data_IF_765551690438
#
_entry.id   IF_765551690438
#
_cell.length_a   1.000
_cell.length_b   1.000
_cell.length_c   1.000
_cell.angle_alpha   90.00
_cell.angle_beta   90.00
_cell.angle_gamma   90.00
#
_symmetry.space_group_name_H-M   'P 1'
#
loop_
_entity.id
_entity.type
_entity.pdbx_description
1 polymer ?
#
# COMPACT_ATOMS: atom_id res chain seq x y z
N UNK A 1 -41.07 -6.82 -10.37
CA UNK A 1 -40.01 -6.20 -10.08
C UNK A 1 -39.19 -6.82 -9.28
N UNK A 2 -38.32 -7.52 -9.52
CA UNK A 2 -37.69 -8.41 -8.36
C UNK A 2 -36.65 -8.00 -7.73
N UNK A 3 -36.91 -7.91 -6.45
CA UNK A 3 -35.64 -7.53 -5.68
C UNK A 3 -34.20 -8.18 -5.76
N UNK A 4 -33.54 -7.54 -6.30
CA UNK A 4 -32.02 -7.97 -5.79
C UNK A 4 -32.02 -7.81 -4.37
N UNK A 5 -31.99 -9.27 -3.57
CA UNK A 5 -31.46 -9.47 -2.22
C UNK A 5 -30.16 -9.19 -2.67
N UNK A 6 -29.41 -7.67 -2.00
CA UNK A 6 -28.33 -7.51 -1.85
C UNK A 6 -27.72 -8.51 -0.96
N UNK A 7 -27.70 -9.54 -0.95
CA UNK A 7 -26.54 -10.24 0.00
C UNK A 7 -25.40 -9.83 -0.19
N UNK A 8 -25.23 -9.32 1.13
CA UNK A 8 -23.79 -8.95 1.27
C UNK A 8 -22.73 -9.83 0.74
N UNK A 9 -21.58 -9.49 0.01
CA UNK A 9 -20.76 -10.58 -0.41
C UNK A 9 -19.80 -11.38 0.63
N UNK A 10 -20.28 -12.69 0.81
CA UNK A 10 -20.37 -13.42 1.42
C UNK A 10 -18.50 -13.42 1.82
N UNK A 11 -17.68 -13.69 2.84
CA UNK A 11 -16.52 -13.68 3.12
C UNK A 11 -16.16 -15.03 2.57
N UNK A 12 -15.43 -15.58 1.65
CA UNK A 12 -15.14 -16.77 0.98
C UNK A 12 -13.62 -17.43 1.64
N UNK A 13 -13.52 -17.85 2.67
CA UNK A 13 -12.51 -18.61 2.88
C UNK A 13 -11.92 -19.56 2.06
N UNK A 14 -12.24 -19.90 1.54
CA UNK A 14 -11.80 -20.36 0.13
C UNK A 14 -10.96 -20.05 -0.78
N UNK A 15 -11.19 -18.41 -0.51
CA UNK A 15 -10.17 -17.69 -1.64
C UNK A 15 -9.12 -17.71 -1.18
N UNK A 16 -8.67 -17.42 0.64
CA UNK A 16 -6.86 -17.57 0.84
C UNK A 16 -6.50 -18.92 0.51
N UNK A 17 -7.22 -20.20 0.46
CA UNK A 17 -6.84 -21.50 -0.10
C UNK A 17 -6.21 -21.28 -1.92
N UNK A 18 -7.41 -20.44 -2.61
CA UNK A 18 -7.19 -20.29 -4.16
C UNK A 18 -5.79 -19.28 -4.40
N UNK A 19 -5.56 -18.13 -3.61
CA UNK A 19 -4.41 -17.14 -3.21
C UNK A 19 -3.17 -18.02 -3.26
N UNK A 20 -3.29 -19.26 -1.90
CA UNK A 20 -2.05 -19.77 -2.00
C UNK A 20 -1.91 -21.62 -2.43
N UNK A 21 -2.93 -21.84 -3.43
CA UNK A 21 -2.94 -22.25 -4.94
C UNK A 21 -2.22 -21.33 -6.17
N UNK A 22 -2.73 -20.17 -6.18
CA UNK A 22 -1.78 -19.23 -7.27
C UNK A 22 -0.65 -19.00 -7.18
N UNK A 23 -0.26 -18.77 -6.04
CA UNK A 23 1.22 -18.60 -5.29
C UNK A 23 2.04 -19.59 -5.36
N UNK A 24 1.67 -20.91 -4.83
CA UNK A 24 2.71 -22.02 -5.51
C UNK A 24 3.05 -22.05 -6.89
N UNK A 25 1.73 -22.00 -7.81
CA UNK A 25 1.99 -22.17 -9.05
C UNK A 25 2.97 -21.57 -9.73
N UNK A 26 3.10 -20.19 -9.24
CA UNK A 26 3.94 -19.19 -10.00
C UNK A 26 4.96 -18.44 -8.82
N UNK A 27 5.52 -19.12 -8.23
CA UNK A 27 6.33 -19.30 -6.39
C UNK A 27 7.20 -18.07 -7.18
N UNK A 28 7.94 -19.05 -8.05
CA UNK A 28 9.22 -18.48 -8.30
C UNK A 28 9.33 -16.53 -8.80
N UNK A 29 8.14 -16.12 -9.58
CA UNK A 29 7.62 -15.08 -10.21
C UNK A 29 7.91 -14.42 -8.83
N UNK A 30 6.56 -14.67 -8.15
CA UNK A 30 6.04 -13.54 -7.05
C UNK A 30 7.25 -13.54 -6.12
N UNK A 31 8.10 -14.70 -5.79
CA UNK A 31 9.44 -14.28 -4.98
C UNK A 31 10.17 -13.46 -4.68
N UNK A 32 10.89 -13.48 -6.90
CA UNK A 32 11.49 -12.39 -7.85
C UNK A 32 10.60 -11.48 -7.72
N UNK A 33 9.24 -10.73 -7.71
CA UNK A 33 8.92 -9.75 -7.53
C UNK A 33 8.88 -9.22 -6.26
N UNK A 34 8.72 -9.72 -5.06
CA UNK A 34 9.01 -9.52 -3.71
C UNK A 34 10.00 -8.73 -3.20
N UNK A 35 11.60 -10.16 -3.97
CA UNK A 35 12.67 -9.46 -3.66
C UNK A 35 13.61 -8.23 -4.62
N UNK A 36 12.96 -8.08 -5.57
CA UNK A 36 13.09 -6.87 -6.46
C UNK A 36 12.46 -5.51 -5.98
N UNK A 37 11.34 -6.17 -5.38
CA UNK A 37 10.52 -4.65 -4.75
C UNK A 37 11.21 -4.42 -3.15
N UNK A 38 11.50 -5.08 -2.24
CA UNK A 38 12.30 -4.61 -1.20
C UNK A 38 13.72 -4.44 -1.84
N UNK A 39 14.37 -4.51 -2.71
CA UNK A 39 15.48 -3.99 -2.84
C UNK A 39 15.60 -2.93 -2.88
N UNK A 40 14.74 -2.73 -3.82
CA UNK A 40 14.39 -1.58 -4.85
C UNK A 40 13.80 0.03 -3.56
N UNK A 41 12.74 -0.93 -2.66
CA UNK A 41 12.93 0.18 -1.88
C UNK A 41 13.57 0.51 -0.85
N UNK A 42 14.56 -0.75 0.01
CA UNK A 42 15.52 -0.66 0.65
C UNK A 42 16.38 0.20 0.17
N UNK A 43 17.08 0.62 -0.93
CA UNK A 43 17.70 1.48 -1.87
C UNK A 43 17.61 2.83 -2.05
N UNK A 44 16.18 3.22 -1.80
CA UNK A 44 15.55 3.96 -2.52
C UNK A 44 15.43 4.62 -0.84
N UNK A 45 14.76 4.16 0.22
CA UNK A 45 15.00 4.89 1.10
C UNK A 45 16.42 5.01 2.10
N UNK A 46 17.60 3.88 1.64
CA UNK A 46 18.97 4.33 1.91
C UNK A 46 19.80 5.97 1.31
N UNK A 47 18.99 6.10 -0.51
CA UNK A 47 19.55 6.93 -0.47
C UNK A 47 19.32 8.17 -0.41
N UNK A 48 17.52 8.08 -0.37
CA UNK A 48 17.05 9.17 0.76
C UNK A 48 17.90 9.87 1.62
N UNK A 49 17.75 8.77 3.09
CA UNK A 49 18.49 8.99 4.39
C UNK A 49 19.53 9.69 3.94
N UNK A 50 20.56 9.18 3.43
CA UNK A 50 22.07 9.41 3.24
C UNK A 50 22.08 10.91 2.23
N UNK A 51 21.36 11.57 0.99
CA UNK A 51 20.54 13.09 0.63
C UNK A 51 20.30 13.86 2.25
N UNK A 52 19.61 13.29 2.70
CA UNK A 52 19.12 14.45 3.87
C UNK A 52 19.90 14.49 5.13
N UNK A 53 20.56 13.15 5.40
CA UNK A 53 21.85 13.34 5.80
C UNK A 53 22.72 14.51 5.60
N UNK A 54 23.38 14.61 4.50
CA UNK A 54 24.23 15.38 3.47
C UNK A 54 23.30 16.71 4.05
N UNK A 55 22.09 16.79 3.26
CA UNK A 55 21.72 18.62 3.38
C UNK A 55 21.59 18.89 4.92
N UNK A 56 21.42 17.96 5.39
CA UNK A 56 21.29 18.12 7.02
C UNK A 56 22.39 19.11 7.81
N UNK A 57 23.64 18.72 7.33
CA UNK A 57 24.97 19.65 7.57
C UNK A 57 24.66 20.82 6.78
N UNK A 58 24.19 21.53 5.74
CA UNK A 58 23.48 22.66 5.17
C UNK A 58 22.83 24.11 6.22
N UNK A 59 23.47 24.73 5.71
CA UNK A 59 22.62 25.79 6.25
C UNK A 59 20.70 26.19 6.51
N UNK A 60 20.32 25.26 5.61
CA UNK A 60 18.85 25.22 5.53
C UNK A 60 18.47 23.87 6.64
N UNK A 61 19.62 23.17 6.91
CA UNK A 61 19.16 21.87 7.40
C UNK A 61 18.66 21.80 9.12
N UNK A 62 19.07 23.11 9.51
CA UNK A 62 18.83 23.72 10.77
C UNK A 62 17.20 24.20 10.66
N UNK A 63 16.78 24.83 9.62
CA UNK A 63 15.80 25.61 9.82
C UNK A 63 14.26 24.63 9.58
N UNK A 64 14.80 23.90 9.14
CA UNK A 64 13.44 22.69 8.84
C UNK A 64 13.14 21.46 9.55
N UNK A 65 13.87 21.79 10.61
CA UNK A 65 13.54 20.60 11.41
C UNK A 65 14.17 19.37 11.28
N UNK A 66 15.23 19.61 10.53
CA UNK A 66 15.97 17.57 9.83
C UNK A 66 17.14 17.44 10.71
N UNK A 67 16.93 18.18 11.76
CA UNK A 67 17.68 17.73 12.67
C UNK A 67 17.53 17.24 14.31
N UNK A 68 18.24 15.73 13.87
CA UNK A 68 18.37 15.00 15.36
C UNK A 68 16.94 14.98 16.18
N UNK A 69 16.67 13.82 16.00
CA UNK A 69 16.08 12.79 17.05
C UNK A 69 14.73 11.69 16.41
N UNK A 70 13.42 12.29 15.21
CA UNK A 70 12.56 11.76 15.04
C UNK A 70 12.60 10.95 13.63
N UNK A 71 12.06 10.46 12.74
CA UNK A 71 11.99 9.51 11.59
C UNK A 71 11.53 10.66 10.80
N UNK A 72 12.40 11.36 10.28
CA UNK A 72 11.99 13.23 9.61
C UNK A 72 11.25 12.27 8.01
N UNK A 73 9.74 13.48 8.75
CA UNK A 73 8.57 12.92 7.33
C UNK A 73 8.53 13.22 5.85
N UNK A 74 9.49 13.99 5.33
CA UNK A 74 9.71 13.93 4.01
C UNK A 74 9.77 12.70 3.36
N UNK A 75 10.93 11.85 4.09
CA UNK A 75 12.05 10.56 3.35
C UNK A 75 10.70 9.72 4.17
N UNK A 76 9.62 9.50 5.10
CA UNK A 76 8.58 8.60 5.14
C UNK A 76 7.65 8.71 4.36
N UNK A 77 7.03 9.86 3.96
CA UNK A 77 6.36 10.29 2.93
C UNK A 77 6.48 9.53 1.47
N UNK A 78 8.24 10.27 1.00
CA UNK A 78 8.78 9.38 -0.22
C UNK A 78 9.09 7.91 -0.09
N UNK A 79 9.17 6.87 0.95
CA UNK A 79 9.21 5.86 0.94
C UNK A 79 7.82 5.17 1.36
N UNK A 80 6.87 5.88 1.50
CA UNK A 80 5.56 5.18 1.27
C UNK A 80 4.91 5.31 0.03
N UNK A 81 4.92 6.04 -0.82
CA UNK A 81 5.03 6.45 -2.20
C UNK A 81 5.90 5.65 -3.06
N UNK A 82 7.35 5.03 -3.05
CA UNK A 82 8.22 4.48 -3.49
C UNK A 82 7.46 3.12 -3.67
N UNK A 83 7.07 2.62 -1.73
CA UNK A 83 6.77 1.52 -1.65
C UNK A 83 5.36 1.18 -2.20
N UNK A 84 4.80 1.87 -2.09
CA UNK A 84 2.95 2.29 -3.21
C UNK A 84 2.71 2.10 -4.22
N UNK A 85 3.98 2.70 -4.73
CA UNK A 85 4.10 2.25 -6.81
C UNK A 85 4.37 0.84 -6.74
N UNK A 86 5.47 0.02 -6.00
CA UNK A 86 5.30 -1.86 -6.28
C UNK A 86 4.60 -2.44 -5.69
N UNK A 87 3.61 -2.08 -4.54
CA UNK A 87 2.23 -2.65 -3.86
C UNK A 87 1.27 -2.42 -5.12
N UNK A 88 1.24 -1.10 -5.69
CA UNK A 88 0.08 -1.18 -6.93
C UNK A 88 0.31 -2.18 -8.02
N UNK A 89 1.69 -2.38 -7.91
CA UNK A 89 2.15 -3.31 -9.74
C UNK A 89 1.87 -4.48 -9.25
N UNK A 90 2.11 -5.00 -7.94
CA UNK A 90 2.02 -6.32 -7.21
C UNK A 90 -0.01 -6.24 -7.07
N UNK A 91 -0.21 -5.79 -6.84
CA UNK A 91 -1.62 -5.68 -6.94
C UNK A 91 -2.55 -6.03 -8.46
N UNK A 92 -1.40 -5.25 -9.37
CA UNK A 92 -2.05 -4.87 -10.88
C UNK A 92 -2.01 -6.63 -11.09
N UNK A 93 -0.53 -7.36 -11.04
CA UNK A 93 0.01 -8.79 -11.49
C UNK A 93 -0.72 -9.88 -10.33
N UNK A 94 -1.65 -9.86 -9.26
CA UNK A 94 -2.32 -10.14 -8.34
C UNK A 94 -3.61 -10.50 -9.19
N UNK A 95 -4.24 -9.09 -9.41
CA UNK A 95 -5.92 -9.35 -10.31
C UNK A 95 -5.36 -9.59 -11.82
N UNK A 96 -4.22 -9.58 -12.62
CA UNK A 96 -4.10 -10.34 -13.78
C UNK A 96 -4.30 -11.74 -13.77
N UNK A 97 -3.63 -12.44 -12.82
CA UNK A 97 -3.50 -13.90 -11.82
C UNK A 97 -4.62 -14.36 -11.89
N UNK A 98 -5.89 -13.90 -11.68
CA UNK A 98 -7.06 -14.04 -10.85
C UNK A 98 -7.79 -14.51 -11.91
N UNK A 99 -7.24 -13.45 -12.73
CA UNK A 99 -7.98 -12.91 -14.42
C UNK A 99 -7.35 -14.34 -15.60
N UNK A 100 -6.31 -15.19 -14.69
CA UNK A 100 -5.91 -16.40 -16.09
C UNK A 100 -4.84 -15.80 -16.68
N UNK A 101 -4.20 -14.70 -16.57
CA UNK A 101 -3.02 -14.28 -17.08
C UNK A 101 -1.80 -14.63 -16.03
N UNK A 102 -0.71 -15.47 -16.82
CA UNK A 102 0.41 -15.75 -15.78
C UNK A 102 0.84 -14.54 -15.55
N UNK A 103 1.60 -14.46 -14.38
CA UNK A 103 2.28 -12.91 -13.53
C UNK A 103 3.72 -12.92 -14.56
N UNK A 104 4.18 -11.98 -14.93
CA UNK A 104 5.61 -11.44 -15.22
C UNK A 104 5.97 -10.45 -14.50
N UNK A 105 7.66 -10.49 -14.37
CA UNK A 105 8.01 -9.22 -13.98
C UNK A 105 7.82 -8.12 -14.15
N UNK A 106 7.54 -8.34 -15.87
CA UNK A 106 7.51 -6.80 -16.44
C UNK A 106 6.27 -6.33 -15.86
N UNK A 107 4.84 -6.78 -15.53
CA UNK A 107 3.50 -6.56 -14.97
C UNK A 107 3.75 -5.65 -13.50
N UNK A 108 4.90 -5.46 -12.80
CA UNK A 108 5.25 -5.01 -11.63
C UNK A 108 5.29 -3.25 -11.68
N UNK A 109 5.56 -3.15 -13.29
CA UNK A 109 5.77 -2.11 -13.59
C UNK A 109 4.31 -1.20 -14.73
N UNK A 110 3.45 -2.11 -15.03
CA UNK A 110 2.89 -1.80 -15.63
C UNK A 110 1.63 -1.13 -15.29
N UNK A 111 1.64 -0.48 -14.26
CA UNK A 111 1.03 0.79 -13.39
C UNK A 111 1.06 2.36 -13.95
N UNK A 112 1.85 2.63 -15.34
CA UNK A 112 2.15 4.07 -15.97
C UNK A 112 0.40 4.69 -15.92
N UNK A 113 -0.48 3.48 -16.45
CA UNK A 113 -1.67 4.68 -16.23
C UNK A 113 -2.27 5.04 -15.23
N UNK A 114 -2.20 5.01 -14.02
CA UNK A 114 -2.77 4.89 -12.70
C UNK A 114 -1.48 5.44 -11.58
N UNK A 115 -0.02 5.74 -12.11
CA UNK A 115 0.62 5.91 -11.57
C UNK A 115 0.55 7.35 -10.51
N UNK A 116 0.28 8.53 -11.06
CA UNK A 116 -0.24 9.65 -10.61
C UNK A 116 -1.03 9.39 -8.97
N UNK A 117 -2.10 8.83 -9.37
CA UNK A 117 -3.59 8.71 -8.44
C UNK A 117 -2.72 7.25 -7.42
N UNK A 118 -1.91 6.59 -7.90
CA UNK A 118 -1.21 5.86 -6.42
C UNK A 118 -0.53 6.47 -5.85
N UNK A 119 0.99 7.30 -6.59
CA UNK A 119 1.38 7.82 -5.94
C UNK A 119 0.71 9.05 -4.67
N UNK A 120 0.06 9.50 -4.88
CA UNK A 120 -0.87 10.43 -4.53
C UNK A 120 -1.68 10.14 -3.12
N UNK A 121 -2.12 8.75 -3.31
CA UNK A 121 -3.14 7.86 -2.69
C UNK A 121 -2.01 7.03 -1.31
N UNK A 122 -0.52 6.86 -1.75
CA UNK A 122 -0.07 6.31 -1.01
C UNK A 122 0.66 7.85 -0.42
N UNK A 123 1.24 8.62 -0.33
CA UNK A 123 1.70 9.53 0.10
C UNK A 123 0.61 10.08 0.94
N UNK A 124 -0.44 10.22 0.97
CA UNK A 124 -1.89 10.34 1.67
C UNK A 124 -1.67 9.69 3.27
N UNK A 125 -1.80 8.37 2.60
CA UNK A 125 -1.20 6.95 3.52
C UNK A 125 -0.71 7.13 4.02
N UNK A 126 0.62 7.21 3.62
CA UNK A 126 1.89 7.43 4.90
C UNK A 126 1.72 8.90 5.26
N UNK A 127 1.55 10.23 5.17
CA UNK A 127 0.89 11.07 5.99
C UNK A 127 0.68 10.88 6.98
N UNK A 128 -0.90 9.83 7.21
CA UNK A 128 -1.97 9.14 8.07
C UNK A 128 -1.58 8.34 8.86
N UNK A 129 -0.88 7.87 8.71
CA UNK A 129 0.19 6.69 9.19
C UNK A 129 1.04 7.19 9.78
N UNK A 130 1.76 8.11 8.84
CA UNK A 130 3.22 9.19 9.97
C UNK A 130 2.37 9.84 11.43
N UNK A 131 1.28 10.33 11.14
CA UNK A 131 0.61 11.12 12.24
C UNK A 131 0.01 10.24 13.51
N UNK A 132 -0.61 8.85 12.75
CA UNK A 132 -1.11 7.68 13.43
C UNK A 132 -0.19 7.15 14.07
N UNK A 133 0.93 6.97 13.83
CA UNK A 133 1.73 6.26 14.36
C UNK A 133 2.89 7.20 15.74
N UNK A 134 2.53 8.39 15.46
CA UNK A 134 2.97 9.77 16.27
C UNK A 134 2.20 9.96 17.36
N UNK A 135 0.41 9.29 17.19
CA UNK A 135 -0.66 9.67 18.01
C UNK A 135 -0.37 8.76 19.46
N UNK A 136 -0.67 7.62 18.84
CA UNK A 136 -0.57 6.19 19.78
C UNK A 136 -0.49 4.78 19.15
N UNK A 137 0.08 4.83 18.13
CA UNK A 137 0.13 3.13 17.40
C UNK A 137 -1.44 3.18 16.64
N UNK A 138 -1.97 2.68 17.63
CA UNK A 138 -3.70 2.07 17.13
C UNK A 138 -4.01 3.22 16.16
N UNK A 139 -4.56 4.05 16.13
CA UNK A 139 -4.99 5.27 14.79
C UNK A 139 -4.15 5.03 13.77
N UNK A 140 -2.85 4.67 13.55
CA UNK A 140 -2.19 3.75 12.94
C UNK A 140 -3.21 2.76 11.97
N UNK A 141 -3.24 1.99 12.93
CA UNK A 141 -3.50 0.83 12.58
C UNK A 141 -4.66 0.38 12.03
N UNK A 142 -5.81 1.73 12.92
CA UNK A 142 -7.18 1.72 12.17
C UNK A 142 -7.45 2.28 10.83
N UNK A 143 -6.20 3.27 10.44
CA UNK A 143 -6.41 4.25 9.37
C UNK A 143 -5.97 2.95 8.30
N UNK A 144 -4.91 2.20 8.62
CA UNK A 144 -4.45 1.01 7.82
C UNK A 144 -5.20 0.06 7.63
N UNK A 145 -6.27 -0.15 8.52
CA UNK A 145 -7.35 -0.93 8.38
C UNK A 145 -8.22 -0.65 7.26
N UNK A 146 -8.78 0.46 7.38
CA UNK A 146 -10.03 1.15 7.05
C UNK A 146 -9.71 1.01 5.32
N UNK A 147 -7.99 1.57 4.93
CA UNK A 147 -7.53 2.22 4.12
C UNK A 147 -7.25 0.74 3.12
N UNK A 148 -6.72 -0.16 3.55
CA UNK A 148 -6.33 -1.35 3.06
C UNK A 148 -6.94 -1.46 1.69
N UNK A 149 -8.55 -1.08 0.97
CA UNK A 149 -9.01 -1.18 -0.08
C UNK A 149 -8.41 -0.23 -0.97
N UNK A 150 -7.57 0.97 -0.55
CA UNK A 150 -7.36 2.04 -1.48
C UNK A 150 -6.87 1.56 -2.54
N UNK A 151 -5.63 0.71 -2.47
CA UNK A 151 -4.93 0.10 -3.83
C UNK A 151 -4.97 -0.58 -4.64
N UNK A 152 -6.50 -1.83 -4.27
CA UNK A 152 -7.02 -2.20 -5.24
C UNK A 152 -8.46 -1.31 -6.01
N UNK A 153 -8.72 -0.51 -5.12
CA UNK A 153 -9.36 0.29 -5.79
C UNK A 153 -9.14 1.49 -6.62
N UNK A 154 -7.88 1.90 -6.83
CA UNK A 154 -6.80 2.57 -7.19
C UNK A 154 -6.74 1.84 -8.78
N UNK A 155 -6.14 0.82 -8.74
CA UNK A 155 -5.16 -0.53 -9.53
C UNK A 155 -6.46 -0.91 -10.76
N UNK A 156 -7.52 -1.76 -9.59
CA UNK A 156 -8.17 -2.34 -10.22
C UNK A 156 -9.63 -1.55 -10.43
N UNK A 157 -9.98 -0.73 -9.49
CA UNK A 157 -11.39 -0.01 -9.86
C UNK A 157 -11.40 1.54 -10.73
N UNK A 158 -10.19 1.46 -11.09
CA UNK A 158 -9.43 2.72 -11.89
C UNK A 158 -9.99 4.19 -11.05
N UNK A 159 -10.13 3.77 -9.76
CA UNK A 159 -10.36 5.36 -9.11
C UNK A 159 -9.22 6.35 -8.72
N UNK A 160 -9.95 7.70 -9.08
CA UNK A 160 -8.98 8.87 -8.44
C UNK A 160 -8.39 8.30 -6.86
N UNK A 161 -7.48 8.74 -6.81
CA UNK A 161 -6.65 8.70 -5.29
C UNK A 161 -7.92 8.99 -4.05
N UNK A 162 -8.61 10.38 -4.17
CA UNK A 162 -9.81 10.83 -2.89
C UNK A 162 -10.68 9.63 -3.09
N UNK A 163 -11.02 9.42 -4.22
CA UNK A 163 -12.04 8.48 -4.35
C UNK A 163 -12.03 6.91 -3.68
N UNK A 164 -10.82 6.57 -4.44
CA UNK A 164 -10.62 5.08 -3.78
C UNK A 164 -10.32 5.05 -1.92
N UNK A 165 -9.87 6.40 -1.44
CA UNK A 165 -10.02 6.95 0.04
C UNK A 165 -11.20 6.44 0.52
N UNK A 166 -11.96 7.49 0.10
CA UNK A 166 -13.38 7.62 0.52
C UNK A 166 -13.70 6.22 0.42
N UNK A 167 -14.11 5.91 -0.70
CA UNK A 167 -14.86 4.11 -1.19
C UNK A 167 -14.35 3.59 0.15
N UNK A 168 -13.41 3.17 -0.08
CA UNK A 168 -12.29 2.33 1.47
C UNK A 168 -12.84 3.10 2.59
N UNK A 169 -12.96 3.84 3.17
CA UNK A 169 -13.24 4.04 4.24
C UNK A 169 -14.81 3.70 4.61
N UNK A 170 -15.65 3.93 3.13
CA UNK A 170 -17.29 4.01 3.59
C UNK A 170 -17.17 2.05 3.57
N UNK A 171 -16.69 1.87 2.54
CA UNK A 171 -16.43 0.06 3.17
C UNK A 171 -16.30 -0.58 3.99
N UNK A 172 -15.34 0.45 4.44
CA UNK A 172 -14.91 -0.82 5.88
C UNK A 172 -14.98 -0.05 7.42
N UNK A 173 -16.01 0.93 7.61
CA UNK A 173 -16.10 1.98 8.92
C UNK A 173 -16.65 1.44 9.48
N UNK A 174 -18.01 0.15 9.23
CA UNK A 174 -19.21 -0.38 9.75
C UNK A 174 -18.09 -1.38 10.33
N UNK A 175 -17.22 -2.02 9.95
CA UNK A 175 -16.62 -3.17 10.53
C UNK A 175 -15.07 -2.68 10.71
N UNK A 176 -14.60 -1.81 11.26
CA UNK A 176 -13.52 -0.87 11.51
C UNK A 176 -12.28 -1.97 12.54
N UNK A 177 -12.79 -2.70 13.47
CA UNK A 177 -12.61 -3.51 14.19
C UNK A 177 -11.79 -4.42 13.22
N UNK A 178 -12.58 -5.18 12.84
CA UNK A 178 -12.29 -6.76 11.84
C UNK A 178 -11.24 -5.84 11.03
N UNK A 179 -11.56 -4.94 10.28
CA UNK A 179 -11.12 -4.53 9.23
C UNK A 179 -9.26 -4.23 9.93
N UNK A 180 -9.09 -3.55 10.85
CA UNK A 180 -8.19 -3.75 11.87
C UNK A 180 -7.03 -4.50 11.69
N UNK A 181 -7.83 -5.80 12.57
CA UNK A 181 -7.74 -7.07 12.99
C UNK A 181 -6.93 -7.74 11.64
N UNK A 182 -7.85 -7.88 10.75
CA UNK A 182 -6.91 -8.23 9.50
C UNK A 182 -5.89 -7.61 8.87
N UNK A 183 -5.79 -6.05 8.43
CA UNK A 183 -4.72 -5.56 8.30
C UNK A 183 -3.28 -5.72 8.98
N UNK A 184 -3.51 -5.49 10.46
CA UNK A 184 -2.48 -6.29 11.42
C UNK A 184 -2.00 -7.36 11.53
N UNK A 185 -3.07 -8.65 10.89
CA UNK A 185 -2.31 -10.02 10.18
C UNK A 185 -2.02 -9.85 9.33
N UNK A 186 -2.08 -8.79 7.98
CA UNK A 186 -1.04 -8.97 6.45
C UNK A 186 -0.01 -7.96 7.03
N UNK A 187 -0.06 -7.01 8.04
CA UNK A 187 1.28 -6.30 8.13
C UNK A 187 2.36 -7.11 9.00
N UNK A 188 2.09 -8.21 9.89
CA UNK A 188 2.99 -8.99 10.43
C UNK A 188 3.92 -10.39 9.98
N UNK A 189 3.07 -10.66 8.38
CA UNK A 189 3.75 -11.69 7.63
C UNK A 189 3.99 -11.03 6.68
#
# INVERSE_FOLDING_TARGET
MAWVETAWPTVRLGAIGEAWRLYRRHWGVWSLTMLVSLVVVAIGEGIGRVLLRAASFGMLGGLIGLGDSGVPILPAILGTIVAGFFLGGMIRMAVNQVRGRPPHLEDLLSITDVWFDLALGSGLLGLFLFVGWHLLIIPGLIVGGLLMFMYPLIVDGRLPATGAIIQSYHALKSQWLVATVVHLAVAIV
#
